data_IF_576350222017
#
_entry.id   IF_576350222017
#
_cell.length_a   1.000
_cell.length_b   1.000
_cell.length_c   1.000
_cell.angle_alpha   90.00
_cell.angle_beta   90.00
_cell.angle_gamma   90.00
#
_symmetry.space_group_name_H-M   'P 1'
#
loop_
_entity.id
_entity.type
_entity.pdbx_description
1 polymer ?
#
# COMPACT_ATOMS: atom_id res chain seq x y z
N UNK A 1 -8.68 18.32 -8.53
CA UNK A 1 -7.42 18.21 -6.96
C UNK A 1 -6.21 17.05 -7.80
N UNK A 2 -5.69 17.29 -6.68
CA UNK A 2 -4.49 16.33 -6.85
C UNK A 2 -3.97 14.95 -6.45
N UNK A 3 -3.52 14.07 -7.02
CA UNK A 3 -3.68 12.51 -6.85
C UNK A 3 -1.84 12.48 -6.13
N UNK A 4 -1.92 11.57 -5.15
CA UNK A 4 -0.51 11.36 -4.97
C UNK A 4 0.41 10.15 -5.33
N UNK A 5 -0.67 9.19 -5.79
CA UNK A 5 -0.26 7.75 -6.82
C UNK A 5 -1.44 7.94 -7.40
N UNK A 6 -0.66 7.45 -9.07
CA UNK A 6 -1.81 6.62 -10.27
C UNK A 6 -1.68 5.38 -10.02
N UNK A 7 -0.55 4.84 -9.70
CA UNK A 7 -0.57 3.42 -9.49
C UNK A 7 1.02 2.63 -8.23
N UNK A 8 0.23 1.90 -7.20
CA UNK A 8 1.35 1.19 -6.26
C UNK A 8 1.37 -0.12 -6.83
N UNK A 9 2.82 -0.57 -6.86
CA UNK A 9 3.78 -1.50 -6.60
C UNK A 9 4.06 -2.20 -5.80
N UNK A 10 3.62 -2.84 -5.00
CA UNK A 10 4.42 -3.70 -3.55
C UNK A 10 4.79 -5.12 -3.64
N UNK A 11 6.46 -5.69 -3.48
CA UNK A 11 6.95 -7.09 -4.02
C UNK A 11 7.40 -7.25 -2.85
N UNK A 12 7.69 -8.30 -2.67
CA UNK A 12 8.13 -9.51 -1.04
C UNK A 12 8.55 -8.28 0.01
N UNK A 13 6.72 -7.61 0.59
CA UNK A 13 6.90 -7.17 2.23
C UNK A 13 5.56 -7.84 2.38
N UNK A 14 6.20 -7.96 3.64
CA UNK A 14 5.34 -7.87 4.89
C UNK A 14 4.19 -9.64 4.62
N UNK A 15 4.69 -10.19 3.72
CA UNK A 15 3.64 -11.97 2.99
C UNK A 15 3.35 -11.06 1.85
N UNK A 16 2.77 -9.91 1.28
CA UNK A 16 2.31 -9.63 -0.08
C UNK A 16 3.62 -9.89 -0.98
N UNK A 17 3.33 -11.46 -1.69
CA UNK A 17 4.19 -11.75 -2.69
C UNK A 17 4.38 -10.72 -4.25
N UNK A 18 3.29 -10.14 -4.17
CA UNK A 18 2.85 -9.30 -4.88
C UNK A 18 1.93 -8.93 -5.22
N UNK A 19 1.21 -7.47 -5.47
CA UNK A 19 0.35 -6.55 -4.93
C UNK A 19 0.09 -5.30 -6.26
N UNK A 20 -0.34 -5.04 -7.02
CA UNK A 20 -0.76 -3.99 -8.04
C UNK A 20 -2.29 -3.50 -7.40
N UNK A 21 -2.25 -1.92 -6.90
CA UNK A 21 -3.16 -0.88 -6.75
C UNK A 21 -3.26 -0.37 -7.88
N UNK A 22 -3.87 -0.37 -9.22
CA UNK A 22 -4.06 0.88 -10.34
C UNK A 22 -5.38 1.42 -10.14
N UNK A 23 -4.91 3.22 -10.80
CA UNK A 23 -6.18 3.47 -10.63
C UNK A 23 -6.60 4.17 -9.47
N UNK A 24 -5.60 4.09 -8.55
CA UNK A 24 -5.78 5.24 -7.10
C UNK A 24 -6.65 6.42 -7.27
N UNK A 25 -7.84 6.74 -6.50
CA UNK A 25 -8.26 8.07 -6.35
C UNK A 25 -7.21 8.97 -5.66
N UNK A 26 -8.19 10.21 -4.88
CA UNK A 26 -8.20 10.87 -3.34
C UNK A 26 -8.40 10.32 -2.54
N UNK A 27 -9.54 9.65 -2.57
CA UNK A 27 -9.81 8.49 -1.50
C UNK A 27 -9.54 7.02 -2.32
N UNK A 28 -9.60 6.16 -1.32
CA UNK A 28 -9.16 4.53 -1.49
C UNK A 28 -9.50 3.90 -0.22
N UNK A 29 -10.68 2.70 -0.80
CA UNK A 29 -10.82 1.88 0.32
C UNK A 29 -10.69 0.69 0.16
N UNK A 30 -9.60 0.08 0.95
CA UNK A 30 -9.53 -0.91 1.22
C UNK A 30 -9.90 -2.14 2.14
N UNK A 31 -10.71 -2.86 1.69
CA UNK A 31 -11.89 -3.71 1.91
C UNK A 31 -10.89 -5.16 1.99
N UNK A 32 -12.14 -6.43 3.38
CA UNK A 32 -11.82 -7.59 3.07
C UNK A 32 -11.44 -7.80 4.06
N UNK A 33 -11.16 -9.56 4.66
CA UNK A 33 -11.46 -10.04 5.99
C UNK A 33 -10.08 -9.68 6.60
N UNK A 34 -9.95 -9.69 8.35
CA UNK A 34 -8.88 -9.83 8.60
C UNK A 34 -7.55 -10.35 8.35
N UNK A 35 -6.42 -10.07 8.47
CA UNK A 35 -5.05 -10.36 7.55
C UNK A 35 -4.99 -10.72 6.53
N UNK A 36 -5.87 -10.04 5.88
CA UNK A 36 -5.59 -9.87 4.35
C UNK A 36 -5.19 -9.38 3.62
N UNK A 37 -3.70 -8.68 3.97
CA UNK A 37 -2.67 -7.92 3.67
C UNK A 37 -3.06 -6.55 3.80
N UNK A 38 -4.27 -6.08 4.18
CA UNK A 38 -4.62 -4.96 4.49
C UNK A 38 -3.35 -3.54 4.77
N UNK A 39 -3.19 -4.29 6.24
CA UNK A 39 -2.15 -3.67 7.05
C UNK A 39 -0.87 -3.36 6.67
N UNK A 40 -0.41 -4.86 5.77
CA UNK A 40 0.86 -5.01 4.93
C UNK A 40 0.99 -3.80 4.24
N UNK A 41 -0.40 -3.43 3.48
CA UNK A 41 -0.36 -2.25 1.94
C UNK A 41 -0.31 -1.09 2.99
N UNK A 42 -0.76 -0.68 3.97
CA UNK A 42 -0.34 0.69 4.62
C UNK A 42 1.04 1.13 5.22
N UNK A 43 1.33 -0.10 5.72
CA UNK A 43 2.84 -0.44 6.10
C UNK A 43 4.12 -0.05 4.87
N UNK A 44 4.05 -0.49 3.98
CA UNK A 44 4.47 -0.20 2.54
C UNK A 44 4.20 0.85 1.94
N UNK A 45 3.47 1.72 2.00
CA UNK A 45 3.17 2.60 1.85
C UNK A 45 3.93 3.90 2.88
N UNK A 46 3.80 3.40 3.96
CA UNK A 46 4.83 4.15 5.36
C UNK A 46 6.37 3.81 4.65
N UNK A 47 6.51 3.17 4.30
CA UNK A 47 8.12 2.17 4.65
C UNK A 47 8.41 3.44 3.04
N UNK A 48 7.64 3.09 2.16
CA UNK A 48 8.17 4.34 1.17
C UNK A 48 8.53 5.60 1.30
N UNK A 49 7.22 6.59 1.84
CA UNK A 49 7.10 8.04 2.41
C UNK A 49 8.15 7.78 3.59
N UNK A 50 8.78 6.97 4.14
CA UNK A 50 9.69 7.35 5.19
C UNK A 50 10.29 5.95 5.47
N UNK A 51 11.32 6.25 4.52
CA UNK A 51 12.33 4.74 4.52
C UNK A 51 13.52 4.45 5.40
N UNK A 52 13.63 5.67 6.31
CA UNK A 52 14.77 5.86 6.95
C UNK A 52 14.51 4.98 8.72
N UNK A 53 12.45 5.58 9.16
CA UNK A 53 11.70 4.93 10.06
C UNK A 53 11.63 3.72 10.14
N UNK A 54 12.35 3.36 11.27
CA UNK A 54 11.62 1.72 11.89
C UNK A 54 10.18 1.80 11.64
N UNK A 55 9.73 0.74 10.84
CA UNK A 55 8.53 0.07 10.94
C UNK A 55 7.98 -0.89 11.67
#
# INVERSE_FOLDING_TARGET
MKKHFETLTIKQFRGLQESELSQLGRINLLVGPNNSGKTSILEAISAYCHPLDPL
#
